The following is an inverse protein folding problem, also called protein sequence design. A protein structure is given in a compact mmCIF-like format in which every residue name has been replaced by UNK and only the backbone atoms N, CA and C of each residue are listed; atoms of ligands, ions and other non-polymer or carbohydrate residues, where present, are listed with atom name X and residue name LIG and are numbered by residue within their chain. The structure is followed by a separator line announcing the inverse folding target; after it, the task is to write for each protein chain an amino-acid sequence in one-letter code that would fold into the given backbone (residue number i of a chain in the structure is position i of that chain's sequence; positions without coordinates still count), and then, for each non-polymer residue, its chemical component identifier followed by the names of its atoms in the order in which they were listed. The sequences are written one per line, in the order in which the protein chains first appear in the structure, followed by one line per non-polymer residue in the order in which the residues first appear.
data_IF_496624983699
#
_entry.id   IF_496624983699
#
_cell.length_a   1.000
_cell.length_b   1.000
_cell.length_c   1.000
_cell.angle_alpha   90.00
_cell.angle_beta   90.00
_cell.angle_gamma   90.00
#
_symmetry.space_group_name_H-M   'P 1'
#
loop_
_entity.id
_entity.type
_entity.pdbx_description
1 polymer ?
#
# COMPACT_ATOMS: atom_id res chain seq x y z
N UNK A 1 32.82 -11.06 -5.76
CA UNK A 1 32.15 -10.14 -5.28
C UNK A 1 31.82 -10.12 -5.08
N UNK A 2 31.73 -9.31 -4.46
CA UNK A 2 31.03 -9.01 -3.97
C UNK A 2 30.39 -8.43 -3.69
N UNK A 3 29.85 -7.99 -3.74
CA UNK A 3 29.56 -7.85 -3.51
C UNK A 3 29.00 -7.24 -2.85
N UNK A 4 28.66 -7.71 -2.80
CA UNK A 4 28.38 -7.12 -2.36
C UNK A 4 27.93 -6.24 -1.39
N UNK A 5 27.87 -6.33 -1.09
CA UNK A 5 27.53 -6.02 -0.68
C UNK A 5 26.61 -5.23 -0.78
N UNK A 6 26.61 -4.68 -1.35
CA UNK A 6 26.36 -3.70 -2.32
C UNK A 6 24.84 -3.97 -2.00
N UNK A 7 24.58 -4.50 -1.70
CA UNK A 7 23.13 -4.62 -2.74
C UNK A 7 22.29 -4.68 -1.57
N UNK A 8 22.49 -3.34 -1.23
CA UNK A 8 21.34 -2.93 -0.29
C UNK A 8 20.28 -3.35 -0.55
N UNK A 9 20.00 -2.37 -1.84
CA UNK A 9 18.49 -2.14 -2.29
C UNK A 9 17.90 -3.10 -3.32
N UNK A 10 18.93 -3.88 -3.29
CA UNK A 10 18.71 -5.58 -4.51
C UNK A 10 17.76 -4.79 -5.54
N UNK A 11 16.52 -5.32 -5.93
CA UNK A 11 15.82 -4.55 -7.83
C UNK A 11 14.85 -3.88 -6.88
N UNK A 12 14.84 -2.70 -5.99
CA UNK A 12 14.41 -1.66 -5.88
C UNK A 12 15.04 -0.20 -6.61
N UNK A 13 14.16 -0.31 -7.60
CA UNK A 13 14.59 1.38 -8.21
C UNK A 13 14.65 2.72 -7.00
N UNK A 14 13.14 2.62 -6.43
CA UNK A 14 12.70 3.84 -5.18
C UNK A 14 12.29 3.11 -4.18
N UNK A 15 12.31 3.50 -2.72
CA UNK A 15 11.55 3.79 -2.16
C UNK A 15 10.93 4.69 -1.34
N UNK A 16 9.74 5.01 -0.67
CA UNK A 16 9.28 6.08 -0.40
C UNK A 16 8.20 6.07 0.82
N UNK A 17 8.37 6.65 1.46
CA UNK A 17 7.37 6.62 2.82
C UNK A 17 6.54 8.02 2.71
N UNK A 18 5.33 8.04 3.13
CA UNK A 18 4.53 9.56 2.40
C UNK A 18 3.37 9.41 3.49
N UNK A 19 2.75 10.24 3.98
CA UNK A 19 1.56 10.72 4.89
C UNK A 19 0.59 10.63 3.47
N UNK A 20 -0.80 10.08 3.90
CA UNK A 20 -1.81 10.77 3.07
C UNK A 20 -2.87 10.70 3.65
N UNK A 21 -3.72 11.78 3.95
CA UNK A 21 -4.90 11.96 4.17
C UNK A 21 -6.31 11.26 3.73
N UNK A 22 -6.48 10.66 4.48
CA UNK A 22 -7.84 9.23 3.75
C UNK A 22 -9.02 10.01 4.71
N UNK A 23 -10.36 10.27 4.18
CA UNK A 23 -11.36 10.11 4.36
C UNK A 23 -12.11 8.69 5.06
N UNK A 24 -13.30 8.89 5.77
CA UNK A 24 -13.36 7.38 6.59
C UNK A 24 -14.17 6.90 5.19
N UNK A 25 -14.19 5.95 5.36
CA UNK A 25 -15.73 5.15 4.48
C UNK A 25 -15.91 4.19 5.17
N UNK A 26 -17.26 4.23 4.17
CA UNK A 26 -18.00 3.10 4.38
C UNK A 26 -17.82 1.50 4.17
N UNK A 27 -17.56 0.85 5.67
CA UNK A 27 -17.19 -0.51 5.16
C UNK A 27 -18.10 -1.78 4.99
N UNK A 28 -18.79 -2.18 4.24
CA UNK A 28 -19.32 -3.17 5.13
C UNK A 28 -19.14 -4.45 5.20
N UNK A 29 -20.27 -5.60 5.48
CA UNK A 29 -19.39 -6.75 6.34
C UNK A 29 -18.60 -7.53 4.82
N UNK A 30 -18.87 -7.30 3.77
CA UNK A 30 -18.43 -7.98 2.80
C UNK A 30 -16.94 -7.30 2.48
N UNK A 31 -16.53 -6.28 2.83
CA UNK A 31 -15.42 -5.26 2.87
C UNK A 31 -15.32 -3.85 1.32
N UNK A 32 -14.91 -3.36 1.34
CA UNK A 32 -14.57 -2.10 0.54
C UNK A 32 -13.59 -1.56 -0.09
N UNK A 33 -13.27 -1.34 -0.97
CA UNK A 33 -12.30 -0.46 -1.78
C UNK A 33 -12.31 1.19 -1.33
N UNK A 34 -11.45 1.49 -1.33
CA UNK A 34 -11.53 2.97 -1.07
C UNK A 34 -10.26 3.65 -2.60
N UNK A 35 -10.45 4.34 -3.17
CA UNK A 35 -10.01 4.70 -3.93
C UNK A 35 -9.30 6.30 -3.85
N UNK A 36 -7.82 6.38 -3.84
CA UNK A 36 -7.00 7.93 -3.32
C UNK A 36 -5.98 7.80 -4.34
N UNK A 37 -5.87 9.40 -4.27
CA UNK A 37 -5.10 9.91 -5.55
C UNK A 37 -3.78 10.20 -5.11
N UNK A 38 -2.91 9.61 -5.12
CA UNK A 38 -1.62 9.77 -5.07
C UNK A 38 -0.28 9.89 -5.79
N UNK A 39 -0.02 10.93 -6.59
CA UNK A 39 1.11 11.45 -7.06
C UNK A 39 2.17 10.58 -7.18
N UNK A 40 2.34 10.73 -8.74
CA UNK A 40 3.65 9.44 -8.52
C UNK A 40 3.73 8.01 -8.53
N UNK A 41 2.91 7.73 -8.53
CA UNK A 41 2.82 5.77 -8.19
C UNK A 41 2.68 5.39 -9.46
N UNK A 42 3.05 4.40 -9.67
CA UNK A 42 2.95 3.55 -11.27
C UNK A 42 2.43 2.18 -10.85
N UNK A 43 1.77 1.46 -11.68
CA UNK A 43 1.03 0.08 -11.64
C UNK A 43 2.51 -0.64 -11.76
N UNK A 44 2.41 -1.32 -10.53
CA UNK A 44 3.42 -2.61 -10.46
C UNK A 44 4.40 -1.93 -9.07
N UNK A 45 3.83 -0.75 -8.10
CA UNK A 45 4.32 -0.72 -7.48
C UNK A 45 4.43 -1.36 -6.04
N UNK A 46 5.22 -1.84 -5.14
CA UNK A 46 4.59 -2.65 -4.02
C UNK A 46 4.31 -1.24 -3.18
N UNK A 47 3.15 -1.37 -3.00
CA UNK A 47 2.50 -0.67 -1.67
C UNK A 47 1.96 -1.32 -0.47
N UNK A 48 2.72 -0.58 0.84
CA UNK A 48 2.22 -0.83 2.26
C UNK A 48 1.52 0.52 3.19
N UNK A 49 0.16 0.18 3.42
CA UNK A 49 -0.40 1.33 3.59
C UNK A 49 -0.90 0.93 5.55
N UNK A 50 -0.54 1.78 6.53
CA UNK A 50 -1.02 1.82 7.66
C UNK A 50 -1.51 2.94 8.60
N UNK A 51 -2.19 3.20 9.51
CA UNK A 51 -2.56 4.10 10.16
C UNK A 51 -2.52 4.09 11.56
N UNK A 52 -1.14 5.11 11.36
CA UNK A 52 -0.43 5.25 12.80
C UNK A 52 -1.24 5.40 13.94
N UNK A 53 -2.47 5.11 14.47
CA UNK A 53 -3.43 5.11 15.64
C UNK A 53 -4.45 4.23 14.99
N UNK A 54 -5.05 4.17 16.30
CA UNK A 54 -6.21 3.06 16.39
C UNK A 54 -6.84 2.84 15.23
N UNK A 55 -7.27 2.29 14.37
CA UNK A 55 -8.18 1.94 13.35
C UNK A 55 -9.75 1.71 14.21
N UNK A 56 -10.97 1.53 13.14
CA UNK A 56 -12.02 0.95 13.42
C UNK A 56 -12.01 -0.25 14.32
N UNK A 57 -12.71 -0.22 15.41
CA UNK A 57 -12.77 -1.82 15.75
C UNK A 57 -13.64 -2.63 14.89
N UNK A 58 -13.45 -3.48 14.32
CA UNK A 58 -13.17 -4.79 13.66
C UNK A 58 -13.14 -4.04 12.31
N UNK A 59 -12.57 -3.22 11.85
CA UNK A 59 -11.94 -2.44 10.62
C UNK A 59 -10.11 -2.97 10.20
N UNK A 60 -10.06 -3.43 9.26
CA UNK A 60 -8.41 -3.71 8.83
C UNK A 60 -8.25 -3.39 7.46
N UNK A 61 -7.06 -3.32 6.93
CA UNK A 61 -6.64 -3.14 5.38
C UNK A 61 -5.98 -4.45 4.96
N UNK A 62 -6.43 -5.34 4.35
CA UNK A 62 -6.77 -6.21 3.62
C UNK A 62 -5.32 -6.09 2.63
N UNK A 63 -5.42 -5.18 1.54
CA UNK A 63 -4.56 -5.14 0.85
C UNK A 63 -4.58 -3.70 0.32
N UNK A 64 -3.40 -3.44 -0.50
CA UNK A 64 -3.33 -2.09 -1.00
C UNK A 64 -2.61 -2.17 -2.43
N UNK A 65 -2.63 -1.60 -3.23
CA UNK A 65 -1.98 -1.94 -4.74
C UNK A 65 -2.20 -0.22 -5.47
N UNK A 66 -1.79 -0.11 -6.86
CA UNK A 66 -1.63 1.07 -7.58
C UNK A 66 -2.33 0.03 -8.92
N UNK A 67 -3.74 0.85 -9.39
CA UNK A 67 -4.41 0.11 -10.10
C UNK A 67 -4.45 1.02 -11.64
N UNK A 68 -3.51 2.13 -11.48
CA UNK A 68 -3.28 3.13 -12.71
C UNK A 68 -2.19 4.08 -11.88
N UNK A 69 -1.62 4.91 -13.32
CA UNK A 69 -1.12 6.25 -12.47
C UNK A 69 -1.57 7.05 -11.89
N UNK A 70 -0.68 7.32 -10.16
CA UNK A 70 -1.40 7.99 -9.79
C UNK A 70 -2.82 7.62 -8.93
N UNK A 71 -2.88 6.76 -8.82
CA UNK A 71 -3.65 5.75 -8.14
C UNK A 71 -3.68 4.78 -7.49
N UNK A 72 -4.28 5.19 -5.93
CA UNK A 72 -3.74 4.17 -4.85
C UNK A 72 -5.14 3.82 -4.33
N UNK A 73 -5.42 1.78 -4.60
CA UNK A 73 -6.63 1.28 -4.39
C UNK A 73 -6.06 0.58 -2.55
N UNK A 74 -6.77 0.82 -1.67
CA UNK A 74 -6.83 0.33 -0.40
C UNK A 74 -8.07 -0.65 -0.52
N UNK A 75 -7.80 -1.94 0.02
CA UNK A 75 -9.22 -2.84 0.04
C UNK A 75 -9.46 -3.17 1.87
N UNK A 76 -10.20 -2.53 2.23
CA UNK A 76 -10.72 -2.63 3.31
C UNK A 76 -11.48 -3.93 3.82
N UNK A 77 -11.58 -4.77 5.24
CA UNK A 77 -11.88 -5.59 5.99
C UNK A 77 -12.34 -5.14 6.64
N UNK A 78 -13.91 -5.72 7.11
CA UNK A 78 -15.00 -5.41 8.23
C UNK A 78 -15.59 -6.64 8.50
N UNK A 79 -14.80 -7.36 10.06
CA UNK A 79 -15.41 -8.42 10.80
C UNK A 79 -16.45 -8.10 11.95
N UNK A 80 -17.05 -7.15 11.72
CA UNK A 80 -18.27 -6.72 12.81
C UNK A 80 -19.43 -7.49 12.44
N UNK A 81 -20.35 -7.63 11.38
CA UNK A 81 -20.93 -8.87 10.88
C UNK A 81 -21.82 -7.35 10.34
N UNK A 82 -21.88 -6.05 10.52
CA UNK A 82 -22.45 -4.91 10.05
C UNK A 82 -21.73 -3.80 9.52
N UNK A 83 -22.04 -3.00 8.53
CA UNK A 83 -21.47 -1.94 8.15
C UNK A 83 -20.68 -0.88 8.85
N UNK A 84 -19.49 -0.49 8.91
CA UNK A 84 -18.59 0.01 9.65
C UNK A 84 -17.85 1.17 9.24
N UNK A 85 -17.47 2.54 9.47
CA UNK A 85 -16.76 3.54 8.60
C UNK A 85 -15.49 3.20 9.50
N UNK A 86 -14.44 3.19 8.12
CA UNK A 86 -12.70 2.59 8.58
C UNK A 86 -12.41 4.25 8.98
N UNK A 87 -11.47 4.69 10.18
CA UNK A 87 -10.53 5.64 10.73
C UNK A 87 -10.52 6.86 9.60
N UNK A 88 -10.55 8.19 9.84
CA UNK A 88 -10.00 9.23 9.36
C UNK A 88 -9.07 9.51 9.59
N UNK A 89 -8.16 9.83 8.76
CA UNK A 89 -6.46 10.46 9.60
C UNK A 89 -5.51 10.67 8.32
N UNK A 90 -4.68 10.62 8.44
CA UNK A 90 -3.07 10.47 7.76
C UNK A 90 -2.76 9.36 8.08
N UNK A 91 -2.62 8.67 6.90
CA UNK A 91 -2.39 7.15 6.89
C UNK A 91 -0.81 7.41 5.89
N UNK A 92 -0.29 6.25 6.51
CA UNK A 92 1.39 5.91 6.47
C UNK A 92 1.29 5.41 4.96
N UNK A 93 1.90 5.77 4.08
CA UNK A 93 2.24 4.92 2.50
C UNK A 93 3.30 4.78 2.23
N UNK A 94 4.22 3.67 2.25
CA UNK A 94 5.33 2.79 2.10
C UNK A 94 5.09 2.23 0.46
N UNK A 95 6.09 2.66 -0.57
CA UNK A 95 6.51 2.58 -1.58
C UNK A 95 7.78 1.69 -2.01
N UNK A 96 7.56 0.75 -2.18
CA UNK A 96 9.28 0.26 -2.88
C UNK A 96 8.08 -0.20 -4.14
N UNK A 97 9.83 0.86 -5.65
CA UNK A 97 9.21 0.76 -7.02
C UNK A 97 10.58 -0.60 -7.37
N UNK A 98 10.10 -1.81 -7.55
CA UNK A 98 10.92 -2.52 -8.39
C UNK A 98 11.53 -1.88 -9.85
N UNK A 99 12.90 -2.22 -9.88
CA UNK A 99 13.07 -2.18 -11.57
C UNK A 99 12.21 -3.34 -11.67
N UNK A 100 12.13 -2.77 -13.27
CA UNK A 100 11.23 -4.05 -14.40
C UNK A 100 12.77 -4.71 -14.84
N UNK A 101 13.53 -5.58 -14.53
CA UNK A 101 14.54 -6.51 -15.01
C UNK A 101 13.74 -7.76 -15.27
N UNK A 102 14.06 -8.66 -15.89
CA UNK A 102 14.01 -9.73 -15.73
C UNK A 102 14.82 -10.61 -14.67
N UNK A 103 13.97 -11.07 -13.65
CA UNK A 103 14.44 -12.36 -12.66
C UNK A 103 14.78 -13.35 -12.92
N UNK A 104 15.99 -13.65 -13.42
CA UNK A 104 16.77 -14.73 -14.04
C UNK A 104 17.76 -15.70 -13.54
N UNK A 105 18.29 -16.87 -13.56
CA UNK A 105 19.05 -17.47 -12.43
C UNK A 105 20.27 -16.90 -11.83
N UNK A 106 20.88 -15.63 -12.33
CA UNK A 106 21.69 -14.73 -12.57
C UNK A 106 21.81 -13.69 -11.80
N UNK A 107 20.17 -13.42 -11.66
CA UNK A 107 20.26 -12.11 -10.91
C UNK A 107 20.31 -12.21 -9.26
N UNK A 108 20.57 -13.18 -9.05
CA UNK A 108 20.14 -13.61 -7.06
C UNK A 108 21.82 -13.38 -6.69
#
# INVERSE_FOLDING_TARGET
MALQTTILRGNISNAFVMGVTFTATTVASSGASKTVTVAGLKVGDAVQVSLPAAQTTGVGIANAYVSAADTLIVQFTNATGSSASSAAGTYTVVVNRPEYLPLDSNAV
#
